data_IF_813512263387
#
_entry.id   IF_813512263387
#
_cell.length_a   1.000
_cell.length_b   1.000
_cell.length_c   1.000
_cell.angle_alpha   90.00
_cell.angle_beta   90.00
_cell.angle_gamma   90.00
#
_symmetry.space_group_name_H-M   'P 1'
#
loop_
_entity.id
_entity.type
_entity.pdbx_description
1 polymer ?
#
# COMPACT_ATOMS: atom_id res chain seq x y z
N UNK A 1 34.68 -3.53 28.37
CA UNK A 1 34.48 -4.03 26.94
C UNK A 1 33.42 -3.24 26.02
N UNK A 2 33.70 -2.81 24.97
CA UNK A 2 33.64 -1.93 24.48
C UNK A 2 32.37 -2.58 23.29
N UNK A 3 31.15 -1.64 22.95
CA UNK A 3 30.02 -1.89 21.82
C UNK A 3 30.35 -2.27 20.51
N UNK A 4 29.91 -3.27 20.24
CA UNK A 4 29.80 -2.97 18.58
C UNK A 4 28.69 -2.38 18.03
N UNK A 5 28.79 -1.25 17.39
CA UNK A 5 27.78 -0.43 16.73
C UNK A 5 27.96 -0.86 15.28
N UNK A 6 26.63 -1.64 14.94
CA UNK A 6 26.48 -1.58 13.57
C UNK A 6 26.22 -0.29 12.65
N UNK A 7 27.50 -0.13 11.82
CA UNK A 7 27.82 0.84 10.99
C UNK A 7 26.43 0.98 10.00
N UNK A 8 25.77 2.60 9.85
CA UNK A 8 24.91 2.73 9.02
C UNK A 8 25.57 3.34 7.82
N UNK A 9 26.00 2.23 6.63
CA UNK A 9 26.11 2.16 5.58
C UNK A 9 26.51 1.09 4.46
N UNK A 10 26.15 -0.46 5.13
CA UNK A 10 26.34 -1.26 4.59
C UNK A 10 25.09 -1.83 3.52
N UNK A 11 24.87 -0.88 2.41
CA UNK A 11 24.17 -0.70 1.52
C UNK A 11 25.09 -1.09 0.37
N UNK A 12 25.24 -2.56 0.11
CA UNK A 12 26.19 -3.53 -0.49
C UNK A 12 26.60 -2.72 -1.98
N UNK A 13 27.21 -1.81 -2.11
CA UNK A 13 26.66 -0.91 -3.47
C UNK A 13 26.48 -2.07 -4.65
N UNK A 14 26.70 -1.18 -6.02
CA UNK A 14 25.97 -1.70 -7.24
C UNK A 14 26.90 -3.06 -7.53
N UNK A 15 26.39 -4.08 -7.47
CA UNK A 15 27.83 -5.48 -7.47
C UNK A 15 28.58 -4.82 -9.01
N UNK A 16 29.74 -4.83 -8.37
CA UNK A 16 30.62 -4.72 -9.91
C UNK A 16 31.29 -5.93 -9.99
N UNK A 17 29.87 -7.26 -9.90
CA UNK A 17 30.73 -8.58 -10.65
C UNK A 17 30.78 -8.14 -12.21
N UNK A 18 31.59 -8.98 -13.18
CA UNK A 18 31.61 -8.50 -14.60
C UNK A 18 30.48 -9.57 -15.07
N UNK A 19 29.37 -10.11 -14.33
CA UNK A 19 28.24 -10.35 -15.16
C UNK A 19 27.46 -9.51 -15.03
N UNK A 20 26.74 -8.48 -14.38
CA UNK A 20 25.60 -7.56 -14.30
C UNK A 20 25.19 -7.29 -15.68
N UNK A 21 25.92 -6.87 -16.75
CA UNK A 21 25.61 -6.25 -17.66
C UNK A 21 25.13 -6.90 -18.46
N UNK A 22 26.03 -8.28 -18.68
CA UNK A 22 25.67 -9.67 -19.30
C UNK A 22 24.05 -10.38 -18.60
N UNK A 23 24.05 -10.25 -17.57
CA UNK A 23 22.36 -10.62 -17.30
C UNK A 23 21.25 -9.97 -17.35
N UNK A 24 21.57 -8.75 -17.61
CA UNK A 24 20.48 -7.49 -17.89
C UNK A 24 20.42 -7.82 -19.50
N UNK A 25 21.27 -7.96 -20.02
CA UNK A 25 21.30 -8.04 -21.78
C UNK A 25 20.49 -9.38 -21.82
N UNK A 26 21.01 -10.36 -21.26
CA UNK A 26 20.33 -11.96 -21.51
C UNK A 26 19.20 -12.03 -21.32
N UNK A 27 18.49 -11.26 -19.95
CA UNK A 27 17.03 -11.15 -19.58
C UNK A 27 15.91 -10.73 -20.15
N UNK A 28 16.79 -8.70 -21.25
CA UNK A 28 16.21 -8.18 -22.05
C UNK A 28 15.66 -9.15 -23.03
N UNK A 29 16.62 -9.97 -23.74
CA UNK A 29 16.46 -10.41 -24.80
C UNK A 29 15.27 -11.52 -24.06
N UNK A 30 15.42 -12.73 -23.24
CA UNK A 30 14.71 -13.24 -23.16
C UNK A 30 13.32 -13.40 -22.45
N UNK A 31 13.38 -12.01 -21.50
CA UNK A 31 11.87 -11.39 -22.02
C UNK A 31 11.04 -10.97 -22.88
N UNK A 32 11.76 -10.56 -23.90
CA UNK A 32 11.67 -9.99 -25.64
C UNK A 32 11.32 -10.99 -26.31
N UNK A 33 11.88 -12.11 -26.21
CA UNK A 33 11.19 -13.50 -26.86
C UNK A 33 10.46 -13.96 -26.53
N UNK A 34 9.58 -14.06 -25.14
CA UNK A 34 8.97 -14.53 -24.58
C UNK A 34 7.38 -13.68 -24.62
N UNK A 35 7.95 -12.53 -24.62
CA UNK A 35 6.34 -11.83 -24.35
C UNK A 35 6.47 -11.12 -25.24
N UNK A 36 7.14 -11.04 -26.77
CA UNK A 36 6.79 -10.53 -27.91
C UNK A 36 7.34 -8.71 -27.77
N UNK A 37 6.53 -7.62 -28.72
CA UNK A 37 6.37 -6.22 -28.13
C UNK A 37 5.46 -5.48 -27.35
N UNK A 38 4.44 -6.32 -27.13
CA UNK A 38 3.00 -6.21 -26.28
C UNK A 38 2.79 -7.41 -24.94
N UNK A 39 2.45 -6.91 -24.29
CA UNK A 39 1.82 -8.13 -23.40
C UNK A 39 0.49 -8.80 -23.63
N UNK A 40 0.61 -10.26 -23.64
CA UNK A 40 -0.80 -10.59 -24.12
C UNK A 40 -1.58 -10.22 -23.99
N UNK A 41 -2.62 -10.05 -24.61
CA UNK A 41 -3.97 -9.82 -24.74
C UNK A 41 -4.88 -9.99 -23.49
N UNK A 42 -4.56 -11.39 -23.31
CA UNK A 42 -5.28 -11.98 -21.76
C UNK A 42 -4.71 -11.32 -20.36
N UNK A 43 -3.53 -11.53 -20.51
CA UNK A 43 -2.78 -10.16 -19.71
C UNK A 43 -3.21 -9.22 -19.37
N UNK A 44 -3.41 -8.39 -20.15
CA UNK A 44 -4.12 -7.19 -19.69
C UNK A 44 -5.48 -7.03 -19.55
N UNK A 45 -6.03 -8.50 -20.28
CA UNK A 45 -7.69 -8.89 -19.37
C UNK A 45 -7.84 -8.53 -17.91
N UNK A 46 -6.65 -9.89 -17.71
CA UNK A 46 -6.69 -9.81 -15.89
C UNK A 46 -6.41 -8.63 -15.46
N UNK A 47 -5.56 -7.93 -16.06
CA UNK A 47 -4.99 -6.92 -15.06
C UNK A 47 -5.90 -6.03 -14.94
N UNK A 48 -7.00 -5.80 -16.00
CA UNK A 48 -7.90 -5.15 -16.19
C UNK A 48 -9.33 -5.47 -15.18
N UNK A 49 -9.63 -6.89 -14.96
CA UNK A 49 -10.33 -7.60 -14.43
C UNK A 49 -9.97 -7.02 -12.69
N UNK A 50 -8.73 -7.16 -12.44
CA UNK A 50 -8.27 -7.38 -11.19
C UNK A 50 -8.19 -5.37 -10.67
N UNK A 51 -7.90 -4.88 -11.58
CA UNK A 51 -8.21 -3.35 -10.95
C UNK A 51 -9.67 -2.61 -11.19
N UNK A 52 -10.79 -3.84 -11.98
CA UNK A 52 -12.18 -3.40 -11.57
C UNK A 52 -12.58 -4.01 -10.30
N UNK A 53 -11.88 -5.34 -9.56
CA UNK A 53 -12.17 -5.65 -8.50
C UNK A 53 -11.79 -5.26 -7.33
N UNK A 54 -10.57 -4.18 -7.37
CA UNK A 54 -10.24 -3.17 -6.62
C UNK A 54 -10.92 -1.86 -6.68
N UNK A 55 -11.95 -1.62 -7.88
CA UNK A 55 -12.63 -0.63 -7.46
C UNK A 55 -11.07 0.53 -8.29
N UNK A 56 -10.62 0.30 -8.63
CA UNK A 56 -9.63 1.38 -9.38
C UNK A 56 -9.36 1.27 -10.63
N UNK A 57 -9.37 2.82 -11.08
CA UNK A 57 -9.18 3.13 -12.41
C UNK A 57 -7.66 2.04 -13.28
N UNK A 58 -8.08 1.55 -14.33
CA UNK A 58 -6.67 0.63 -15.07
C UNK A 58 -5.24 1.72 -15.24
N UNK A 59 -5.58 2.65 -14.87
CA UNK A 59 -3.89 3.79 -15.07
C UNK A 59 -3.42 3.46 -13.67
N UNK A 60 -4.17 3.88 -12.65
CA UNK A 60 -3.36 3.88 -11.25
C UNK A 60 -3.08 2.48 -10.98
N UNK A 61 -3.80 1.62 -11.36
CA UNK A 61 -3.13 -0.24 -10.82
C UNK A 61 -2.03 -0.50 -11.58
N UNK A 62 -2.07 -0.50 -12.59
CA UNK A 62 -1.01 -0.45 -13.71
C UNK A 62 0.79 0.27 -13.39
N UNK A 63 0.11 1.83 -12.91
CA UNK A 63 1.29 2.19 -12.61
C UNK A 63 1.95 1.84 -11.31
N UNK A 64 1.12 1.28 -10.19
CA UNK A 64 1.57 0.87 -8.86
C UNK A 64 2.09 -0.60 -9.56
N UNK A 65 1.55 -1.49 -9.49
CA UNK A 65 2.36 -2.27 -10.35
C UNK A 65 3.21 -2.16 -11.28
N UNK A 66 3.67 -1.41 -11.91
CA UNK A 66 4.89 -1.39 -12.39
C UNK A 66 6.07 -0.81 -11.36
N UNK A 67 5.62 -0.05 -10.57
CA UNK A 67 6.35 0.43 -9.57
C UNK A 67 7.09 -0.52 -8.50
N UNK A 68 6.34 -1.30 -7.95
CA UNK A 68 6.26 -2.58 -6.90
C UNK A 68 6.60 -3.85 -7.62
N UNK A 69 6.33 -3.96 -8.80
CA UNK A 69 6.51 -5.13 -9.33
C UNK A 69 5.31 -6.29 -8.67
N UNK A 70 4.74 -5.80 -7.94
CA UNK A 70 3.37 -6.73 -7.28
C UNK A 70 1.99 -6.39 -7.38
N UNK A 71 0.99 -6.88 -6.98
CA UNK A 71 -0.36 -6.79 -7.11
C UNK A 71 -0.70 -5.92 -5.83
N UNK A 72 -1.78 -5.33 -5.86
CA UNK A 72 -2.43 -4.98 -4.76
C UNK A 72 -3.37 -6.05 -3.79
N UNK A 73 -3.09 -6.26 -2.52
CA UNK A 73 -3.29 -7.12 -2.11
C UNK A 73 -4.29 -6.69 -0.95
N UNK A 74 -3.78 -5.35 -1.07
CA UNK A 74 -4.51 -4.34 0.43
C UNK A 74 -4.35 -3.08 0.54
N UNK A 75 -5.56 -2.14 1.01
CA UNK A 75 -5.16 -1.26 1.35
C UNK A 75 -5.38 -0.63 2.70
N UNK A 76 -4.63 0.32 2.62
CA UNK A 76 -4.62 1.23 4.32
C UNK A 76 -5.39 2.30 4.02
N UNK A 77 -6.40 2.49 4.80
CA UNK A 77 -7.34 3.96 4.77
C UNK A 77 -6.90 4.64 6.27
N UNK A 78 -6.81 5.77 6.34
CA UNK A 78 -6.97 7.17 7.54
C UNK A 78 -7.82 6.98 7.43
N UNK A 79 -8.46 7.08 8.66
CA UNK A 79 -9.85 7.28 9.63
C UNK A 79 -10.04 8.81 8.98
N UNK A 80 -9.49 9.88 8.42
CA UNK A 80 -9.56 10.92 7.51
C UNK A 80 -10.23 10.67 6.05
N UNK A 81 -10.13 9.73 5.70
CA UNK A 81 -9.82 9.22 4.47
C UNK A 81 -11.24 8.85 4.07
N UNK A 82 -12.00 7.64 5.35
CA UNK A 82 -13.17 7.10 5.90
C UNK A 82 -14.56 8.31 6.29
N UNK A 83 -13.66 9.82 6.16
CA UNK A 83 -14.46 11.04 6.63
C UNK A 83 -15.14 10.36 8.44
N UNK A 84 -14.14 9.41 9.05
CA UNK A 84 -14.21 9.29 10.45
C UNK A 84 -13.51 10.51 11.66
N UNK A 85 -13.89 11.38 12.01
CA UNK A 85 -13.47 12.25 12.68
C UNK A 85 -13.75 12.57 14.23
N UNK A 86 -14.73 11.86 15.00
CA UNK A 86 -15.05 12.07 16.14
C UNK A 86 -15.94 10.72 16.18
N UNK A 87 -15.91 10.93 17.41
CA UNK A 87 -16.52 9.60 18.04
C UNK A 87 -18.22 9.54 17.67
N UNK A 88 -18.56 8.15 17.13
CA UNK A 88 -19.93 8.30 16.84
C UNK A 88 -20.89 8.31 15.16
N UNK A 89 -19.26 9.34 15.04
CA UNK A 89 -18.96 9.22 13.23
C UNK A 89 -19.39 7.78 12.63
N UNK A 90 -20.49 8.00 11.46
CA UNK A 90 -20.78 6.42 10.69
C UNK A 90 -19.92 6.64 9.56
N UNK A 91 -19.87 5.98 8.81
CA UNK A 91 -19.56 5.12 7.18
C UNK A 91 -20.55 6.16 6.46
N UNK A 92 -20.10 7.32 5.60
CA UNK A 92 -20.78 7.45 4.18
C UNK A 92 -21.58 6.36 3.34
N UNK A 93 -22.94 5.78 3.27
CA UNK A 93 -23.32 5.56 2.33
C UNK A 93 -22.60 4.81 1.40
N UNK A 94 -21.91 5.86 0.34
CA UNK A 94 -21.61 5.75 -0.85
C UNK A 94 -19.87 4.91 -0.45
N UNK A 95 -19.37 4.99 0.47
CA UNK A 95 -17.84 5.11 0.93
C UNK A 95 -18.43 3.37 1.94
N UNK A 96 -19.29 3.25 2.07
CA UNK A 96 -19.48 1.71 2.73
C UNK A 96 -19.66 0.93 1.79
N UNK A 97 -20.53 1.01 0.66
CA UNK A 97 -21.13 0.53 -0.61
C UNK A 97 -19.66 0.12 -1.28
N UNK A 98 -18.56 1.39 -1.57
CA UNK A 98 -18.06 1.24 -2.41
C UNK A 98 -16.56 0.34 -1.81
N UNK A 99 -16.82 0.28 0.15
CA UNK A 99 -15.86 -0.78 0.38
C UNK A 99 -16.09 -2.42 0.56
N UNK A 100 -17.41 -2.66 0.20
CA UNK A 100 -18.16 -3.48 0.18
C UNK A 100 -18.11 -4.33 -1.15
N UNK A 101 -18.01 -3.88 -2.31
CA UNK A 101 -17.15 -3.90 -3.49
C UNK A 101 -15.74 -4.60 -3.77
N UNK A 102 -14.56 -3.91 -3.07
CA UNK A 102 -13.55 -4.25 -3.00
C UNK A 102 -13.23 -5.32 -2.84
N UNK A 103 -12.56 -6.32 -3.64
CA UNK A 103 -11.52 -7.68 -2.78
C UNK A 103 -10.51 -7.79 -2.84
N UNK A 104 -9.74 -6.92 -1.67
CA UNK A 104 -8.46 -6.78 -1.28
C UNK A 104 -8.99 -6.61 0.50
N UNK A 105 -7.61 -6.98 1.28
CA UNK A 105 -7.84 -6.66 2.46
C UNK A 105 -7.76 -5.18 2.93
N UNK A 106 -9.14 -4.37 3.64
CA UNK A 106 -8.97 -3.24 4.49
C UNK A 106 -8.96 -3.30 5.77
N UNK A 107 -7.47 -2.38 5.94
CA UNK A 107 -7.30 -1.97 6.96
C UNK A 107 -7.10 -0.65 7.49
N UNK A 108 -7.90 -0.04 8.14
CA UNK A 108 -7.90 0.95 9.39
C UNK A 108 -7.03 1.39 9.97
N UNK A 109 -6.11 2.34 9.33
CA UNK A 109 -5.53 3.59 10.86
C UNK A 109 -6.34 4.57 10.97
N UNK A 110 -6.13 4.70 12.37
CA UNK A 110 -7.37 5.42 13.39
C UNK A 110 -6.75 6.12 14.36
N UNK A 111 -6.72 7.77 13.75
CA UNK A 111 -6.07 8.73 14.78
C UNK A 111 -7.37 8.84 15.73
N UNK A 112 -6.21 9.30 16.48
CA UNK A 112 -6.91 9.96 18.34
C UNK A 112 -8.18 11.09 17.35
N UNK A 113 -9.55 11.04 18.59
CA UNK A 113 -9.72 10.64 19.64
C UNK A 113 -10.07 8.97 19.28
N UNK A 114 -10.55 8.50 17.64
CA UNK A 114 -11.24 7.31 17.86
C UNK A 114 -10.96 6.56 18.85
N UNK A 115 -11.42 4.87 19.00
CA UNK A 115 -11.26 3.81 19.42
C UNK A 115 -10.93 3.04 18.29
N UNK A 116 -9.88 2.60 18.02
CA UNK A 116 -9.47 1.75 16.73
C UNK A 116 -10.67 -0.26 16.68
N UNK A 117 -10.63 -0.22 17.79
CA UNK A 117 -11.87 -1.44 18.22
C UNK A 117 -13.52 -0.96 17.53
N UNK A 118 -13.58 0.09 17.84
CA UNK A 118 -15.17 0.53 17.40
C UNK A 118 -14.76 0.55 15.67
N UNK A 119 -13.61 1.04 15.46
CA UNK A 119 -13.82 1.38 14.06
C UNK A 119 -13.81 0.12 13.29
N UNK A 120 -12.75 -1.23 13.62
CA UNK A 120 -12.79 -2.28 13.32
C UNK A 120 -13.84 -3.30 13.07
N UNK A 121 -15.40 -2.81 14.13
CA UNK A 121 -16.38 -3.49 14.37
C UNK A 121 -17.47 -2.85 12.56
N UNK A 122 -16.89 -1.83 12.17
CA UNK A 122 -17.57 -1.48 11.00
C UNK A 122 -17.48 -2.68 10.25
N UNK A 123 -18.38 -2.32 9.26
CA UNK A 123 -18.23 -3.54 7.84
C UNK A 123 -17.97 -2.83 7.29
N UNK A 124 -17.22 -3.96 6.07
CA UNK A 124 -16.37 -3.79 5.46
C UNK A 124 -14.32 -3.34 5.63
N UNK A 125 -14.69 -2.75 7.18
CA UNK A 125 -13.38 -3.07 7.90
C UNK A 125 -12.58 -4.53 8.13
N UNK A 126 -11.36 -5.16 7.71
CA UNK A 126 -11.20 -6.15 7.80
C UNK A 126 -9.93 -6.18 9.25
N UNK A 127 -9.57 -5.01 9.03
CA UNK A 127 -8.68 -4.67 10.59
C UNK A 127 -8.30 -3.02 11.01
N UNK A 128 -8.66 -2.79 11.94
CA UNK A 128 -7.90 -1.42 12.75
C UNK A 128 -7.27 -1.77 13.42
N UNK A 129 -6.39 -0.28 13.73
CA UNK A 129 -5.05 -0.09 14.76
C UNK A 129 -5.00 1.12 14.85
N UNK A 130 -4.04 1.79 15.56
CA UNK A 130 -3.69 3.12 15.81
C UNK A 130 -2.96 3.85 15.01
N UNK A 131 -3.57 4.64 14.01
CA UNK A 131 -2.28 5.72 13.50
C UNK A 131 -1.10 5.98 13.86
N UNK A 132 -0.42 6.43 12.81
CA UNK A 132 1.01 7.44 13.29
C UNK A 132 0.67 8.35 13.83
N UNK A 133 1.18 9.14 15.28
CA UNK A 133 0.76 10.54 15.26
C UNK A 133 1.15 11.02 14.31
N UNK A 134 0.43 12.26 14.13
CA UNK A 134 1.22 13.83 13.35
C UNK A 134 2.65 14.35 13.50
N UNK A 135 2.98 14.43 12.89
CA UNK A 135 4.44 15.09 13.26
C UNK A 135 5.02 14.06 14.16
N UNK A 136 5.07 12.62 13.93
CA UNK A 136 5.78 11.76 15.07
C UNK A 136 7.27 11.28 13.73
N UNK A 137 8.43 11.33 14.45
CA UNK A 137 9.51 10.96 14.35
C UNK A 137 9.44 9.94 13.33
N UNK A 138 10.49 9.56 12.23
CA UNK A 138 9.96 8.27 11.61
C UNK A 138 10.02 6.94 12.43
N UNK A 139 10.99 6.56 13.19
CA UNK A 139 10.62 5.50 14.05
C UNK A 139 9.78 4.98 14.56
N UNK A 140 8.67 6.03 14.75
CA UNK A 140 7.45 5.82 15.76
C UNK A 140 6.28 5.66 14.59
N UNK A 141 6.52 6.50 13.54
CA UNK A 141 5.74 6.23 12.38
C UNK A 141 5.90 4.66 11.63
N UNK A 142 6.94 4.37 11.70
CA UNK A 142 7.51 2.34 10.90
C UNK A 142 6.60 1.68 12.08
N UNK A 143 7.00 1.82 13.43
CA UNK A 143 6.30 0.76 14.69
C UNK A 143 5.39 1.42 15.00
N UNK A 144 4.30 2.24 14.79
CA UNK A 144 2.53 2.12 14.82
C UNK A 144 2.64 1.93 13.36
N UNK A 145 3.05 1.39 12.14
CA UNK A 145 2.58 0.61 11.00
C UNK A 145 2.97 -0.73 11.14
N UNK A 146 4.02 -0.70 11.96
CA UNK A 146 4.26 -2.54 12.18
C UNK A 146 3.26 -3.15 12.66
N UNK A 147 2.98 -2.36 13.77
CA UNK A 147 1.43 -3.08 14.59
C UNK A 147 0.37 -3.17 13.78
N UNK A 148 0.25 -2.55 13.10
CA UNK A 148 -1.13 -2.49 12.13
C UNK A 148 -1.38 -3.48 11.26
N UNK A 149 0.24 -4.42 10.67
CA UNK A 149 -0.13 -5.58 9.77
C UNK A 149 0.47 -6.32 10.65
N UNK A 150 0.64 -6.60 11.82
CA UNK A 150 1.32 -7.23 12.42
C UNK A 150 0.12 -8.49 12.58
N UNK A 151 0.99 -10.27 12.63
CA UNK A 151 0.00 -10.89 12.14
C UNK A 151 -0.85 -11.16 10.87
N UNK A 152 -0.30 -10.28 9.94
CA UNK A 152 -1.24 -10.29 8.41
C UNK A 152 -0.11 -10.91 8.06
N UNK A 153 -0.50 -11.87 6.85
CA UNK A 153 0.25 -12.33 5.77
C UNK A 153 0.37 -11.46 4.15
N UNK A 154 0.08 -10.10 4.83
CA UNK A 154 -0.05 -9.17 3.86
C UNK A 154 1.76 -8.20 3.58
N UNK A 155 2.31 -8.29 2.18
CA UNK A 155 3.71 -7.74 1.93
C UNK A 155 3.18 -6.29 1.87
N UNK A 156 3.46 -5.54 2.59
CA UNK A 156 3.39 -4.16 2.07
C UNK A 156 3.57 -3.42 1.19
N UNK A 157 4.52 -3.99 0.57
CA UNK A 157 4.99 -3.14 -1.12
C UNK A 157 3.51 -3.53 -1.81
N UNK A 158 2.64 -4.73 -1.50
CA UNK A 158 1.28 -4.84 -2.10
C UNK A 158 0.06 -3.90 -1.34
N UNK A 159 0.23 -2.83 -0.72
CA UNK A 159 -0.78 -2.38 0.16
C UNK A 159 -0.87 -0.77 -0.35
N UNK A 160 -1.68 0.08 -0.92
CA UNK A 160 -2.43 1.22 -1.08
C UNK A 160 -2.48 1.97 -0.21
N UNK A 161 -1.98 3.31 0.42
CA UNK A 161 -2.46 3.91 1.53
C UNK A 161 -3.68 5.05 0.52
N UNK A 162 -4.90 4.84 1.06
CA UNK A 162 -5.88 5.91 0.79
C UNK A 162 -5.55 7.36 1.86
N UNK A 163 -5.50 8.33 1.87
CA UNK A 163 -5.00 9.49 2.55
C UNK A 163 -6.44 10.33 1.88
N UNK A 164 -6.39 11.51 3.11
CA UNK A 164 -6.98 12.55 3.16
C UNK A 164 -6.21 14.03 3.71
N UNK A 165 -5.23 13.84 4.17
CA UNK A 165 -4.65 14.47 4.97
C UNK A 165 -2.79 14.37 4.26
N UNK A 166 -2.07 15.53 4.25
CA UNK A 166 -1.14 15.56 3.17
C UNK A 166 0.01 14.47 4.08
N UNK A 167 0.21 15.21 5.12
CA UNK A 167 1.29 14.45 6.24
C UNK A 167 1.02 12.77 6.16
N UNK A 168 -0.33 12.61 6.04
CA UNK A 168 0.08 10.84 5.62
C UNK A 168 0.89 9.89 4.98
N UNK A 169 0.80 10.85 3.95
CA UNK A 169 1.33 10.43 2.72
C UNK A 169 2.70 10.13 2.48
N UNK A 170 3.58 10.65 4.12
CA UNK A 170 4.57 10.39 4.70
C UNK A 170 4.70 8.54 5.11
N UNK A 171 3.65 7.88 5.42
CA UNK A 171 3.17 6.63 5.83
C UNK A 171 3.78 5.58 4.69
N UNK A 172 3.73 5.79 3.71
CA UNK A 172 4.11 5.32 2.26
C UNK A 172 5.61 5.39 2.67
N UNK A 173 6.44 5.84 2.40
CA UNK A 173 7.83 5.82 3.21
C UNK A 173 8.11 4.90 4.49
N UNK A 174 6.98 5.51 5.39
CA UNK A 174 7.47 4.48 6.65
C UNK A 174 7.34 3.53 6.44
N UNK A 175 6.09 2.75 5.92
CA UNK A 175 5.14 1.42 6.72
C UNK A 175 5.84 0.94 5.08
N UNK A 176 6.68 1.33 4.42
CA UNK A 176 7.38 0.63 2.69
C UNK A 176 6.04 0.37 1.96
N UNK A 177 4.97 1.22 1.91
CA UNK A 177 3.68 0.64 0.93
C UNK A 177 4.14 0.65 -0.54
N UNK A 178 3.50 0.24 -1.03
CA UNK A 178 3.07 0.11 -2.83
C UNK A 178 3.06 1.92 -3.38
N UNK A 179 1.99 2.69 -2.71
CA UNK A 179 2.02 4.15 -2.98
C UNK A 179 0.67 4.18 -2.06
N UNK A 180 -0.14 5.80 -2.28
CA UNK A 180 -0.89 6.13 -2.21
C UNK A 180 -1.91 7.25 -3.18
N UNK A 181 -3.29 7.40 -3.13
CA UNK A 181 -4.26 7.37 -3.82
C UNK A 181 -5.03 8.75 -2.88
N UNK A 182 -5.55 10.19 -2.92
CA UNK A 182 -6.46 10.74 -2.49
C UNK A 182 -7.34 10.20 -2.34
N UNK A 183 -8.04 9.91 -1.25
CA UNK A 183 -9.62 9.45 -0.86
C UNK A 183 -10.77 10.50 -2.13
N UNK A 184 -10.36 11.33 -2.58
CA UNK A 184 -11.47 12.65 -3.39
C UNK A 184 -11.29 11.26 -4.66
N UNK A 185 -9.98 10.56 -4.96
CA UNK A 185 -9.98 10.44 -6.21
C UNK A 185 -10.26 8.68 -6.00
N UNK A 186 -10.29 8.08 -5.02
CA UNK A 186 -10.45 6.78 -4.70
C UNK A 186 -12.05 6.75 -4.48
N UNK A 187 -12.45 7.41 -3.98
CA UNK A 187 -14.23 7.36 -3.66
C UNK A 187 -15.23 8.51 -4.81
N UNK A 188 -14.77 8.98 -5.81
CA UNK A 188 -15.73 9.55 -6.96
C UNK A 188 -15.23 8.62 -8.13
N UNK A 189 -14.60 7.49 -7.61
CA UNK A 189 -14.30 6.65 -9.36
C UNK A 189 -14.82 5.72 -9.32
#
# INVERSE_FOLDING_TARGET
MSGISPSIGHNNGPAFDRGVRFRTVAWSKARKGLLGETLPIEVIRMRVRRATELGLPYRSYASIRASTGRDVLGFLFSSNALRLIRAGDALPAPYADRLAQIKATRIAAVHRPLDPETIAALAGIDRAGRAPAPLAGWGRQSAALDALFEDTKLPRDSVVLIHDAPFEVEWVAAGKLAGFIPAPAFFSA
#
